data_IF_696774791762
#
_entry.id   IF_696774791762
#
_cell.length_a   1.000
_cell.length_b   1.000
_cell.length_c   1.000
_cell.angle_alpha   90.00
_cell.angle_beta   90.00
_cell.angle_gamma   90.00
#
_symmetry.space_group_name_H-M   'P 1'
#
loop_
_entity.id
_entity.type
_entity.pdbx_description
1 polymer ?
#
# COMPACT_ATOMS: atom_id res chain seq x y z
N UNK A 1 11.00 8.62 -8.57
CA UNK A 1 9.93 7.76 -8.28
C UNK A 1 8.80 7.25 -9.33
N UNK A 2 8.53 6.42 -9.72
CA UNK A 2 8.05 5.87 -11.54
C UNK A 2 6.97 5.99 -10.45
N UNK A 3 5.65 6.86 -10.80
CA UNK A 3 4.33 6.83 -9.76
C UNK A 3 3.34 6.06 -10.63
N UNK A 4 3.27 5.89 -11.72
CA UNK A 4 2.32 4.45 -11.95
C UNK A 4 3.12 3.02 -11.55
N UNK A 5 3.96 2.80 -12.12
CA UNK A 5 4.36 1.43 -11.44
C UNK A 5 3.80 1.33 -9.89
N UNK A 6 4.28 2.16 -8.58
CA UNK A 6 3.64 1.99 -7.95
C UNK A 6 2.41 1.95 -7.53
N UNK A 7 1.79 3.09 -8.00
CA UNK A 7 0.39 2.77 -7.79
C UNK A 7 -0.26 1.76 -8.47
N UNK A 8 -0.05 1.18 -9.32
CA UNK A 8 -0.84 -0.39 -9.71
C UNK A 8 0.51 -1.30 -8.34
N UNK A 9 1.48 -1.15 -8.24
CA UNK A 9 1.86 -2.10 -7.13
C UNK A 9 0.88 -2.02 -5.84
N UNK A 10 0.53 -0.87 -5.25
CA UNK A 10 -0.32 -0.61 -4.34
C UNK A 10 -1.78 -1.19 -4.56
N UNK A 11 -2.42 -1.07 -5.72
CA UNK A 11 -3.10 -2.00 -6.18
C UNK A 11 -3.24 -2.93 -6.18
N UNK A 12 -2.24 -3.77 -6.37
CA UNK A 12 -2.27 -5.45 -6.46
C UNK A 12 -2.17 -5.56 -5.17
N UNK A 13 -1.65 -5.04 -3.95
CA UNK A 13 -1.46 -5.46 -2.39
C UNK A 13 -2.80 -5.16 -1.84
N UNK A 14 -3.72 -4.39 -2.71
CA UNK A 14 -4.84 -3.90 -2.33
C UNK A 14 -5.02 -3.03 -1.42
N UNK A 15 -3.87 -2.18 -1.34
CA UNK A 15 -3.42 -0.82 -0.61
C UNK A 15 -4.20 0.46 -0.94
N UNK A 16 -4.83 0.24 -2.24
CA UNK A 16 -5.00 1.00 -3.21
C UNK A 16 -6.59 0.67 -3.68
N UNK A 17 -7.69 0.87 -3.47
CA UNK A 17 -8.87 0.58 -4.97
C UNK A 17 -9.08 0.93 -6.02
N UNK A 18 -9.06 0.56 -6.84
CA UNK A 18 -9.47 1.16 -8.82
C UNK A 18 -9.88 2.64 -8.55
N UNK A 19 -10.73 2.56 -8.16
CA UNK A 19 -11.74 3.86 -8.09
C UNK A 19 -10.26 5.08 -7.49
N UNK A 20 -9.79 5.00 -6.63
CA UNK A 20 -8.35 5.85 -6.28
C UNK A 20 -7.67 6.00 -7.19
N UNK A 21 -6.90 4.64 -7.66
CA UNK A 21 -5.47 4.82 -8.75
C UNK A 21 -6.60 5.76 -9.91
N UNK A 22 -7.27 5.23 -10.14
CA UNK A 22 -8.16 6.22 -11.25
C UNK A 22 -8.11 7.77 -10.77
N UNK A 23 -8.62 8.11 -9.69
CA UNK A 23 -9.36 9.11 -9.55
C UNK A 23 -7.67 9.98 -9.20
N UNK A 24 -6.75 9.40 -8.53
CA UNK A 24 -5.15 9.73 -8.36
C UNK A 24 -4.81 10.53 -9.85
N UNK A 25 -5.03 9.43 -10.70
CA UNK A 25 -4.18 9.68 -11.99
C UNK A 25 -5.31 11.18 -13.09
N UNK A 26 -6.47 10.94 -12.67
CA UNK A 26 -7.09 12.14 -13.45
C UNK A 26 -7.15 13.63 -12.42
N UNK A 27 -6.46 13.72 -10.85
CA UNK A 27 -5.77 14.46 -10.63
C UNK A 27 -4.19 14.96 -10.99
N UNK A 28 -3.38 13.71 -11.41
CA UNK A 28 -1.79 14.02 -12.02
C UNK A 28 -2.53 14.55 -13.45
N UNK A 29 -3.21 14.17 -14.16
CA UNK A 29 -3.72 14.88 -15.94
C UNK A 29 -3.85 16.24 -15.44
N UNK A 30 -4.78 16.58 -14.85
CA UNK A 30 -5.28 18.13 -14.53
C UNK A 30 -4.55 19.17 -13.90
N UNK A 31 -3.56 18.40 -13.44
CA UNK A 31 -1.92 19.12 -12.82
C UNK A 31 -1.14 19.16 -13.47
N UNK A 32 -0.94 18.61 -14.67
CA UNK A 32 -0.16 18.72 -16.08
C UNK A 32 -0.50 18.82 -16.97
N UNK A 33 0.38 19.70 -17.89
CA UNK A 33 0.03 20.46 -18.66
C UNK A 33 0.34 19.43 -19.70
N UNK A 34 1.47 18.53 -19.75
CA UNK A 34 1.42 17.26 -20.68
C UNK A 34 1.82 15.95 -20.04
N UNK A 35 0.55 15.74 -19.66
CA UNK A 35 0.36 14.30 -19.47
C UNK A 35 0.77 13.25 -20.08
N UNK A 36 1.38 12.23 -19.30
CA UNK A 36 1.94 10.89 -20.65
C UNK A 36 0.84 10.32 -20.65
N UNK A 37 0.68 9.34 -22.12
CA UNK A 37 0.00 8.54 -22.45
C UNK A 37 -0.84 7.29 -21.61
N UNK A 38 0.11 6.95 -20.55
CA UNK A 38 -0.12 5.83 -19.77
C UNK A 38 -0.79 6.53 -18.46
N UNK A 39 -0.82 7.72 -18.41
CA UNK A 39 -1.33 8.12 -17.47
C UNK A 39 -2.71 8.22 -17.73
N UNK A 40 -3.02 8.62 -19.28
CA UNK A 40 -4.65 8.77 -19.64
C UNK A 40 -4.85 7.57 -19.61
N UNK A 41 -4.24 6.53 -20.55
CA UNK A 41 -4.89 4.96 -19.96
C UNK A 41 -5.23 4.66 -18.63
N UNK A 42 -4.58 4.39 -18.00
CA UNK A 42 -4.53 4.09 -16.69
C UNK A 42 -5.88 4.99 -15.73
N UNK A 43 -6.63 6.42 -16.33
CA UNK A 43 -7.55 7.15 -15.68
C UNK A 43 -8.37 6.50 -16.68
N UNK A 44 -8.86 6.13 -17.85
CA UNK A 44 -9.85 5.84 -18.85
C UNK A 44 -10.46 4.61 -19.05
N UNK A 45 -8.88 3.42 -18.39
CA UNK A 45 -8.88 2.03 -18.88
C UNK A 45 -9.12 1.41 -17.15
N UNK A 46 -8.46 2.05 -16.21
CA UNK A 46 -8.10 1.43 -14.75
C UNK A 46 -6.74 0.36 -15.08
N UNK A 47 -6.53 0.32 -13.54
CA UNK A 47 -5.56 -0.46 -13.32
C UNK A 47 -5.78 -1.64 -13.41
N UNK A 48 -6.81 -2.26 -13.87
CA UNK A 48 -7.35 -3.72 -13.83
C UNK A 48 -6.83 -3.99 -15.51
N UNK A 49 -7.34 -3.73 -16.37
CA UNK A 49 -7.09 -2.91 -17.87
C UNK A 49 -5.43 -3.26 -17.94
N UNK A 50 -5.11 -1.90 -17.39
CA UNK A 50 -3.55 -1.94 -17.55
C UNK A 50 -2.27 -2.41 -17.05
N UNK A 51 -3.08 -3.61 -15.85
CA UNK A 51 -1.89 -3.87 -15.80
C UNK A 51 -1.95 -5.33 -16.20
N UNK A 52 -3.00 -5.81 -17.06
CA UNK A 52 -2.52 -7.07 -17.76
C UNK A 52 -2.35 -6.49 -19.60
N UNK A 53 -1.76 -5.54 -19.46
CA UNK A 53 -0.88 -5.14 -20.68
C UNK A 53 0.64 -5.20 -20.69
N UNK A 54 1.11 -5.61 -21.65
CA UNK A 54 2.22 -6.10 -22.02
C UNK A 54 3.39 -4.75 -21.47
N UNK A 55 4.43 -4.89 -21.33
CA UNK A 55 5.89 -3.78 -20.77
C UNK A 55 6.10 -3.14 -21.71
N UNK A 56 5.77 -3.20 -23.12
CA UNK A 56 6.29 -2.45 -24.36
C UNK A 56 4.55 -1.27 -24.23
N UNK A 57 3.79 -1.51 -23.60
CA UNK A 57 2.63 -1.07 -23.59
C UNK A 57 2.33 -0.17 -22.74
N UNK A 58 2.32 -0.95 -21.72
CA UNK A 58 2.05 -0.04 -20.39
C UNK A 58 3.25 -0.52 -18.96
N UNK A 59 3.77 0.61 -18.37
CA UNK A 59 5.00 0.31 -17.71
C UNK A 59 4.13 -1.17 -16.47
N UNK A 60 5.23 -1.91 -16.15
CA UNK A 60 4.59 -3.12 -15.25
C UNK A 60 4.76 -2.29 -13.41
N UNK A 61 4.28 -3.34 -13.02
CA UNK A 61 4.26 -3.02 -11.60
C UNK A 61 5.60 -3.08 -10.93
N UNK A 62 5.68 -1.90 -10.24
CA UNK A 62 6.97 -2.11 -9.30
C UNK A 62 7.00 -3.20 -8.41
N UNK A 63 7.94 -3.62 -8.19
CA UNK A 63 8.40 -4.82 -7.56
C UNK A 63 9.19 -4.02 -6.72
N UNK A 64 8.25 -4.46 -4.83
CA UNK A 64 8.81 -3.98 -3.94
C UNK A 64 9.99 -4.76 -2.98
N UNK A 65 11.10 -4.27 -2.42
CA UNK A 65 11.98 -4.99 -1.16
C UNK A 65 11.19 -6.13 -0.63
N UNK A 66 11.72 -7.18 -0.01
CA UNK A 66 10.89 -7.97 1.36
C UNK A 66 10.75 -7.08 2.29
N UNK A 67 11.90 -6.39 2.68
CA UNK A 67 11.91 -5.38 3.30
C UNK A 67 10.71 -4.33 3.26
N UNK A 68 10.27 -3.72 2.29
CA UNK A 68 9.72 -2.77 1.92
C UNK A 68 7.87 -3.78 1.80
N UNK A 69 7.81 -4.86 1.51
CA UNK A 69 6.30 -5.54 1.42
C UNK A 69 6.31 -6.30 2.84
N UNK A 70 7.49 -6.24 4.01
CA UNK A 70 7.32 -6.31 4.97
C UNK A 70 6.48 -5.06 5.93
N UNK A 71 7.32 -4.10 5.79
CA UNK A 71 6.59 -2.57 5.92
C UNK A 71 5.52 -2.47 5.93
N UNK A 72 5.02 -2.45 4.39
CA UNK A 72 3.49 -2.37 4.06
C UNK A 72 2.65 -3.78 5.11
N UNK A 73 2.96 -4.78 5.23
CA UNK A 73 1.92 -5.48 5.54
C UNK A 73 1.88 -5.54 7.04
N UNK A 74 2.95 -5.15 7.57
CA UNK A 74 2.94 -4.64 9.52
C UNK A 74 2.07 -3.21 9.42
N UNK A 75 2.37 -2.09 8.16
CA UNK A 75 1.51 -1.33 8.66
C UNK A 75 -0.18 -0.97 8.46
N UNK A 76 -0.22 -1.90 7.75
CA UNK A 76 -2.09 -2.66 7.10
C UNK A 76 -2.64 -3.54 8.04
N UNK A 77 -1.96 -4.57 8.84
CA UNK A 77 -2.20 -5.56 9.53
C UNK A 77 -3.02 -5.14 10.87
N UNK A 78 -4.12 -5.09 11.42
CA UNK A 78 -4.62 -5.39 12.41
C UNK A 78 -4.11 -6.46 13.45
N UNK A 79 -3.07 -6.21 14.43
CA UNK A 79 -2.72 -7.42 15.27
C UNK A 79 -3.54 -6.90 16.67
N UNK A 80 -4.47 -7.45 16.74
CA UNK A 80 -5.75 -7.50 18.09
C UNK A 80 -5.54 -8.16 18.67
N UNK A 81 -6.04 -9.43 17.93
CA UNK A 81 -6.13 -10.40 18.05
C UNK A 81 -4.80 -12.01 17.65
N UNK A 82 -4.29 -13.20 18.34
CA UNK A 82 -3.83 -13.93 18.67
C UNK A 82 -3.50 -14.53 16.67
N UNK A 83 -5.32 -14.68 16.45
CA UNK A 83 -4.95 -15.25 14.68
C UNK A 83 -4.34 -14.20 13.86
N UNK A 84 -4.92 -13.25 14.04
CA UNK A 84 -3.98 -11.89 13.22
C UNK A 84 -2.51 -11.90 13.21
N UNK A 85 -2.11 -11.98 14.33
CA UNK A 85 -0.29 -12.66 14.56
C UNK A 85 -0.19 -14.00 14.12
N UNK A 86 -0.23 -14.85 14.16
CA UNK A 86 -0.21 -16.30 13.33
C UNK A 86 -0.55 -15.81 12.06
N UNK A 87 -1.09 -15.68 11.37
CA UNK A 87 -1.56 -15.41 9.94
C UNK A 87 -0.24 -14.62 9.60
N UNK A 88 0.39 -13.75 10.23
CA UNK A 88 1.49 -12.51 9.71
C UNK A 88 2.56 -13.56 9.74
N UNK A 89 3.29 -14.01 10.85
CA UNK A 89 3.85 -15.19 11.76
C UNK A 89 4.05 -16.08 10.50
N UNK A 90 3.40 -16.92 9.97
CA UNK A 90 3.52 -17.56 9.08
C UNK A 90 3.98 -17.43 7.97
N UNK A 91 3.15 -15.81 7.28
CA UNK A 91 3.46 -15.41 6.10
C UNK A 91 4.88 -15.12 6.28
N UNK A 92 5.54 -14.20 7.29
CA UNK A 92 6.87 -14.09 7.40
C UNK A 92 8.06 -15.18 7.09
N UNK A 93 7.40 -15.82 7.86
CA UNK A 93 8.60 -17.40 8.20
C UNK A 93 8.49 -17.91 6.84
N UNK A 94 7.32 -18.03 5.95
CA UNK A 94 7.53 -18.76 4.29
C UNK A 94 8.38 -17.67 3.12
N UNK A 95 7.95 -16.34 3.47
CA UNK A 95 8.59 -15.08 2.55
C UNK A 95 9.90 -14.82 2.94
N UNK A 96 10.60 -14.76 4.01
CA UNK A 96 11.83 -14.94 3.84
C UNK A 96 12.79 -16.00 3.37
N UNK A 97 12.18 -17.42 2.90
CA UNK A 97 12.76 -18.41 2.63
C UNK A 97 13.91 -17.77 1.53
N UNK A 98 14.70 -18.37 1.07
CA UNK A 98 15.84 -17.93 -0.04
C UNK A 98 16.16 -16.49 -0.10
N UNK A 99 15.68 -15.45 0.95
CA UNK A 99 16.11 -14.15 0.77
C UNK A 99 17.34 -13.61 1.79
N UNK A 100 17.59 -12.35 1.14
CA UNK A 100 19.43 -12.24 1.92
C UNK A 100 19.27 -11.81 4.02
N UNK A 101 20.14 -13.29 4.26
CA UNK A 101 20.18 -13.18 5.96
C UNK A 101 20.88 -11.75 6.24
N UNK A 102 21.45 -10.94 5.47
CA UNK A 102 22.15 -9.53 6.20
C UNK A 102 20.53 -8.67 6.14
N UNK A 103 19.44 -8.72 5.71
CA UNK A 103 18.03 -8.34 5.69
C UNK A 103 17.69 -8.69 7.20
N UNK A 104 17.32 -7.70 8.28
CA UNK A 104 16.34 -7.89 9.13
C UNK A 104 15.07 -8.46 9.20
N UNK A 105 14.48 -8.33 8.55
CA UNK A 105 13.04 -8.77 7.89
C UNK A 105 13.42 -10.26 8.00
N UNK A 106 14.58 -10.45 6.92
CA UNK A 106 14.92 -12.10 7.06
C UNK A 106 15.34 -12.74 8.10
N UNK A 107 16.19 -12.21 8.52
CA UNK A 107 16.88 -13.15 9.91
C UNK A 107 15.39 -13.32 10.64
N UNK A 108 14.77 -12.54 11.06
CA UNK A 108 13.36 -12.17 11.89
C UNK A 108 12.56 -13.26 11.62
N UNK A 109 12.24 -13.09 9.85
CA UNK A 109 11.57 -14.44 9.49
C UNK A 109 11.77 -15.92 9.86
N UNK A 110 13.16 -16.21 9.51
CA UNK A 110 13.90 -17.44 10.19
C UNK A 110 14.13 -17.62 11.61
N UNK A 111 13.81 -16.62 12.37
CA UNK A 111 13.98 -17.25 13.95
C UNK A 111 12.51 -17.09 14.08
N UNK A 112 11.40 -17.17 13.74
CA UNK A 112 9.80 -17.57 13.46
C UNK A 112 10.00 -18.76 13.25
N UNK A 113 10.12 -19.00 11.89
CA UNK A 113 9.95 -20.15 11.42
C UNK A 113 10.65 -20.81 11.84
N UNK A 114 11.64 -21.09 12.53
CA UNK A 114 12.46 -21.90 13.63
C UNK A 114 11.50 -22.49 14.72
N UNK A 115 11.21 -21.50 15.26
CA UNK A 115 10.45 -21.81 16.60
C UNK A 115 9.08 -22.55 16.19
N UNK A 116 8.59 -21.77 15.02
CA UNK A 116 6.74 -22.48 14.59
C UNK A 116 7.06 -24.02 14.08
N UNK A 117 8.25 -24.04 13.15
CA UNK A 117 8.35 -25.75 12.51
C UNK A 117 9.27 -26.67 13.53
N UNK A 118 10.46 -26.46 13.57
CA UNK A 118 11.61 -27.03 14.33
C UNK A 118 10.87 -27.14 15.79
N UNK A 119 10.78 -26.21 16.58
CA UNK A 119 10.37 -26.21 18.01
C UNK A 119 9.00 -26.46 17.59
N UNK A 120 7.72 -26.46 16.96
CA UNK A 120 6.42 -26.39 17.35
C UNK A 120 6.00 -25.43 18.57
N UNK A 121 6.46 -24.26 18.57
CA UNK A 121 6.13 -23.82 19.85
C UNK A 121 5.91 -21.94 19.08
N UNK A 122 4.02 -22.22 18.66
CA UNK A 122 3.84 -20.60 18.47
C UNK A 122 3.65 -19.85 19.48
N UNK A 123 3.39 -19.90 20.74
CA UNK A 123 3.59 -19.44 21.84
C UNK A 123 4.93 -18.31 21.98
N UNK A 124 5.46 -19.34 21.92
CA UNK A 124 7.19 -18.62 21.45
C UNK A 124 7.38 -17.82 20.61
N UNK A 125 7.34 -18.19 19.38
CA UNK A 125 6.66 -16.83 18.05
C UNK A 125 6.59 -15.46 18.29
N UNK A 126 4.92 -16.15 18.64
CA UNK A 126 4.01 -14.75 19.17
C UNK A 126 5.06 -13.98 20.24
N UNK A 127 5.35 -14.53 21.23
CA UNK A 127 6.34 -14.06 22.21
C UNK A 127 7.32 -12.73 22.29
N UNK A 128 8.11 -13.49 20.82
CA UNK A 128 9.11 -13.39 19.90
C UNK A 128 8.85 -12.03 18.91
N UNK A 129 7.74 -12.17 18.51
CA UNK A 129 7.03 -11.51 17.35
C UNK A 129 6.58 -10.16 18.23
N UNK A 130 5.45 -9.97 19.45
CA UNK A 130 5.29 -9.32 20.06
C UNK A 130 6.38 -8.26 20.50
N UNK A 131 7.40 -9.03 21.14
CA UNK A 131 8.64 -8.11 21.62
C UNK A 131 9.62 -7.42 20.79
N UNK A 132 9.78 -7.50 19.67
CA UNK A 132 9.63 -6.71 18.58
C UNK A 132 9.08 -5.79 17.71
N UNK A 133 7.82 -5.73 18.33
CA UNK A 133 7.01 -5.24 17.04
C UNK A 133 7.02 -3.78 17.32
N UNK A 134 7.13 -3.21 18.86
CA UNK A 134 6.39 -1.60 18.99
C UNK A 134 8.09 -0.91 18.06
N UNK A 135 9.21 -1.90 17.73
CA UNK A 135 10.41 -0.66 17.43
C UNK A 135 9.97 -1.11 15.50
N UNK A 136 9.30 -2.31 15.43
CA UNK A 136 8.83 -2.61 13.28
C UNK A 136 7.73 -1.43 13.69
N UNK A 137 6.48 -1.62 14.26
CA UNK A 137 5.22 -1.03 14.00
C UNK A 137 5.15 0.71 13.55
N UNK A 138 6.14 1.55 14.51
CA UNK A 138 6.59 2.93 14.05
C UNK A 138 7.06 2.84 13.28
N UNK A 139 8.15 2.02 12.39
CA UNK A 139 8.71 2.52 11.01
C UNK A 139 7.51 2.04 9.89
N UNK A 140 7.06 1.14 10.09
CA UNK A 140 5.93 0.32 9.31
C UNK A 140 4.94 1.69 8.96
N UNK A 141 3.86 2.05 10.15
CA UNK A 141 3.65 3.01 10.49
C UNK A 141 3.67 4.40 9.06
N UNK A 142 5.11 4.90 9.69
CA UNK A 142 5.82 6.19 8.98
C UNK A 142 5.96 5.68 7.45
N UNK A 143 6.37 4.53 7.00
CA UNK A 143 6.61 4.11 5.52
C UNK A 143 5.40 3.88 4.91
N UNK A 144 4.51 3.38 5.66
CA UNK A 144 3.10 3.35 4.83
C UNK A 144 2.36 4.28 4.35
N UNK A 145 2.38 5.51 5.48
CA UNK A 145 1.66 6.79 5.73
C UNK A 145 2.67 7.73 4.24
N UNK A 146 3.71 7.70 4.36
CA UNK A 146 4.68 8.22 3.51
C UNK A 146 4.25 7.42 2.10
N UNK A 147 4.02 6.39 1.69
CA UNK A 147 3.87 5.25 0.36
C UNK A 147 2.23 6.47 -0.01
N UNK A 148 1.89 6.45 0.91
CA UNK A 148 0.05 6.18 0.56
C UNK A 148 0.02 7.99 0.32
N UNK A 149 0.77 8.74 0.70
CA UNK A 149 0.46 10.23 1.04
C UNK A 149 0.26 10.81 -0.75
N UNK A 150 1.45 10.17 -1.49
CA UNK A 150 1.26 10.42 -2.57
C UNK A 150 0.47 10.21 -3.36
N UNK A 151 -0.73 9.26 -2.86
CA UNK A 151 -1.87 8.88 -3.93
C UNK A 151 -2.84 9.13 -3.08
N UNK A 152 -2.97 10.29 -1.78
CA UNK A 152 -4.11 10.23 -1.44
C UNK A 152 -4.54 11.14 -2.12
N UNK A 153 -6.14 11.10 -2.57
CA UNK A 153 -6.99 11.83 -3.38
C UNK A 153 -7.61 12.63 -2.56
N UNK A 154 -7.57 14.01 -2.92
CA UNK A 154 -7.92 15.11 -1.88
C UNK A 154 -9.72 15.09 -2.51
N UNK A 155 -10.86 14.97 -1.39
CA UNK A 155 -11.99 14.77 -2.23
C UNK A 155 -12.29 16.43 -3.04
N UNK A 156 -12.30 16.39 -3.90
CA UNK A 156 -12.95 16.90 -4.89
C UNK A 156 -13.95 18.11 -4.51
N UNK A 157 -13.66 19.41 -3.42
CA UNK A 157 -14.29 20.49 -3.43
C UNK A 157 -15.42 20.75 -4.44
N UNK A 158 -16.79 20.08 -3.91
CA UNK A 158 -17.65 20.26 -4.35
C UNK A 158 -18.24 21.86 -4.92
N UNK A 159 -18.21 22.13 -6.12
CA UNK A 159 -18.48 23.13 -6.81
C UNK A 159 -19.94 23.78 -6.30
N UNK A 160 -19.70 24.80 -5.49
CA UNK A 160 -20.46 26.10 -5.03
C UNK A 160 -20.85 26.43 -6.14
N UNK A 161 -22.08 26.44 -6.70
CA UNK A 161 -23.08 27.60 -7.91
C UNK A 161 -24.67 27.27 -7.99
N UNK A 162 -25.34 28.41 -6.99
CA UNK A 162 -24.30 29.74 -6.71
C UNK A 162 -25.85 30.88 -6.93
N UNK A 163 -26.33 31.35 -5.77
CA UNK A 163 -27.01 32.60 -5.50
C UNK A 163 -28.50 32.47 -6.14
N UNK A 164 -29.50 33.19 -5.35
CA UNK A 164 -30.05 34.07 -5.40
C UNK A 164 -30.34 34.80 -4.17
N UNK A 165 -30.13 36.28 -3.84
CA UNK A 165 -30.67 37.21 -2.87
C UNK A 165 -31.68 37.82 -3.68
N UNK A 166 -32.45 38.04 -3.03
CA UNK A 166 -33.41 38.70 -2.93
C UNK A 166 -33.77 39.69 -1.79
N UNK A 167 -33.41 40.86 -1.22
CA UNK A 167 -33.97 41.70 -0.50
C UNK A 167 -34.56 42.36 -1.37
N UNK A 168 -36.61 42.91 -0.72
CA UNK A 168 -37.01 43.95 -1.26
C UNK A 168 -38.22 44.34 0.32
N UNK A 169 -37.45 45.15 1.24
CA UNK A 169 -37.99 46.40 1.37
C UNK A 169 -39.76 46.44 1.90
N UNK A 170 -39.84 46.41 3.07
CA UNK A 170 -40.80 47.47 3.97
C UNK A 170 -41.90 47.78 3.30
N UNK A 171 -43.06 48.35 4.01
CA UNK A 171 -43.53 48.96 4.80
C UNK A 171 -44.24 48.66 6.14
#
# INVERSE_FOLDING_TARGET
MNRIPTAIALWQLKLLTSEEVVTWADQQILADDRSSEEMIDLSTRGPEECSMLQAHQFPPAREFTFEELCLLKLGTIKLENRKEKEVFIDWISRACIGKNLKDRFVSFGYQLDHLVDDCRDMDAAIRLFESELPGLISEASSFLEKTLNEYKVEPSGGHNSGSSAASIVTP
#
